data_IF_481489624447
#
_entry.id   IF_481489624447
#
_cell.length_a   1.000
_cell.length_b   1.000
_cell.length_c   1.000
_cell.angle_alpha   90.00
_cell.angle_beta   90.00
_cell.angle_gamma   90.00
#
_symmetry.space_group_name_H-M   'P 1'
#
loop_
_entity.id
_entity.type
_entity.pdbx_description
1 polymer ?
#
# COMPACT_ATOMS: atom_id res chain seq x y z
N UNK A 1 -24.40 -20.44 -44.37
CA UNK A 1 -23.97 -21.04 -43.48
C UNK A 1 -23.16 -20.35 -42.35
N UNK A 2 -23.67 -19.74 -41.84
CA UNK A 2 -22.83 -18.94 -40.32
C UNK A 2 -22.07 -19.38 -39.51
N UNK A 3 -20.99 -19.68 -39.59
CA UNK A 3 -19.84 -20.45 -38.77
C UNK A 3 -19.17 -19.09 -38.17
N UNK A 4 -19.13 -18.00 -38.27
CA UNK A 4 -18.18 -17.24 -37.62
C UNK A 4 -18.32 -16.49 -36.17
N UNK A 5 -19.32 -16.27 -35.76
CA UNK A 5 -19.62 -15.34 -34.40
C UNK A 5 -20.43 -15.85 -32.98
N UNK A 6 -20.00 -16.68 -32.37
CA UNK A 6 -20.31 -17.35 -31.68
C UNK A 6 -18.77 -17.42 -30.46
N UNK A 7 -17.74 -16.60 -31.14
CA UNK A 7 -16.47 -16.99 -30.07
C UNK A 7 -16.84 -15.87 -29.01
N UNK A 8 -16.17 -16.44 -27.47
CA UNK A 8 -16.95 -16.10 -26.25
C UNK A 8 -16.68 -14.60 -25.91
N UNK A 9 -16.94 -13.46 -26.20
CA UNK A 9 -16.81 -12.05 -26.04
C UNK A 9 -16.99 -12.19 -24.35
N UNK A 10 -17.36 -12.96 -23.77
CA UNK A 10 -17.94 -13.29 -22.22
C UNK A 10 -16.29 -13.39 -21.55
N UNK A 11 -15.46 -14.10 -22.00
CA UNK A 11 -14.32 -14.48 -21.43
C UNK A 11 -12.97 -13.59 -21.61
N UNK A 12 -13.17 -12.75 -22.65
CA UNK A 12 -12.56 -11.98 -23.11
C UNK A 12 -12.61 -10.38 -22.04
N UNK A 13 -13.90 -9.73 -21.72
CA UNK A 13 -14.58 -8.86 -21.10
C UNK A 13 -13.90 -9.30 -19.79
N UNK A 14 -14.03 -10.55 -19.34
CA UNK A 14 -13.60 -10.43 -17.89
C UNK A 14 -12.06 -10.72 -17.63
N UNK A 15 -11.75 -11.28 -18.38
CA UNK A 15 -10.09 -11.30 -18.71
C UNK A 15 -9.51 -9.25 -18.72
N UNK A 16 -9.70 -8.72 -19.87
CA UNK A 16 -9.42 -7.44 -19.55
C UNK A 16 -10.11 -6.69 -18.28
N UNK A 17 -10.78 -6.93 -17.86
CA UNK A 17 -11.44 -6.08 -16.87
C UNK A 17 -10.52 -6.30 -15.59
N UNK A 18 -10.25 -7.63 -15.44
CA UNK A 18 -9.38 -8.48 -14.62
C UNK A 18 -7.33 -7.62 -14.50
N UNK A 19 -7.25 -7.33 -15.63
CA UNK A 19 -6.03 -6.37 -16.24
C UNK A 19 -5.96 -5.29 -16.18
N UNK A 20 -7.18 -4.37 -16.27
CA UNK A 20 -7.60 -2.96 -15.62
C UNK A 20 -7.27 -2.83 -14.52
N UNK A 21 -8.04 -3.53 -13.07
CA UNK A 21 -8.35 -3.21 -11.70
C UNK A 21 -6.86 -3.91 -11.51
N UNK A 22 -5.90 -4.64 -11.34
CA UNK A 22 -4.53 -4.97 -11.51
C UNK A 22 -3.82 -3.88 -11.29
N UNK A 23 -3.42 -2.96 -12.68
CA UNK A 23 -3.02 -1.79 -13.23
C UNK A 23 -3.23 -1.10 -12.46
N UNK A 24 -4.69 -0.09 -11.94
CA UNK A 24 -5.20 0.79 -11.21
C UNK A 24 -4.67 0.14 -9.84
N UNK A 25 -4.61 -1.19 -9.35
CA UNK A 25 -4.61 -1.18 -7.63
C UNK A 25 -2.58 -0.84 -7.79
N UNK A 26 -2.03 -1.35 -9.11
CA UNK A 26 -0.56 -1.23 -8.93
C UNK A 26 -0.17 0.59 -8.90
N UNK A 27 -0.64 1.10 -9.77
CA UNK A 27 -0.82 2.61 -9.70
C UNK A 27 -1.01 3.11 -8.39
N UNK A 28 -1.96 2.69 -7.64
CA UNK A 28 -2.74 3.39 -6.10
C UNK A 28 -1.65 2.93 -5.02
N UNK A 29 -1.06 1.95 -4.97
CA UNK A 29 0.25 1.48 -4.25
C UNK A 29 0.89 2.46 -4.19
N UNK A 30 1.97 2.25 -5.71
CA UNK A 30 2.83 2.91 -6.17
C UNK A 30 2.94 4.64 -5.53
N UNK A 31 1.52 4.93 -5.50
CA UNK A 31 1.22 6.00 -5.43
C UNK A 31 1.22 6.46 -4.12
N UNK A 32 0.93 5.52 -3.22
CA UNK A 32 0.90 5.34 -2.28
C UNK A 32 2.08 4.94 -0.73
N UNK A 33 2.86 4.54 -1.83
CA UNK A 33 4.30 4.34 -1.48
C UNK A 33 4.70 5.70 -1.54
N UNK A 34 4.90 6.50 -2.42
CA UNK A 34 5.46 7.76 -2.69
C UNK A 34 5.22 9.14 -1.66
N UNK A 35 3.54 8.77 -1.30
CA UNK A 35 2.81 9.61 -0.26
C UNK A 35 3.64 9.53 0.75
N UNK A 36 3.68 8.36 1.12
CA UNK A 36 4.33 7.81 2.74
C UNK A 36 5.68 8.11 2.32
N UNK A 37 6.63 8.26 1.95
CA UNK A 37 8.14 8.28 1.83
C UNK A 37 7.90 9.90 1.83
N UNK A 38 7.43 11.02 1.20
CA UNK A 38 7.17 12.50 0.82
C UNK A 38 7.10 12.48 2.41
N UNK A 39 5.85 12.02 3.47
CA UNK A 39 5.55 12.49 4.85
C UNK A 39 6.66 11.75 5.50
N UNK A 40 7.44 10.97 5.46
CA UNK A 40 7.97 10.32 5.93
C UNK A 40 9.33 11.65 5.86
N UNK A 41 9.46 11.71 4.47
CA UNK A 41 10.91 13.27 4.48
C UNK A 41 10.89 14.39 5.21
N UNK A 42 9.44 14.86 5.34
CA UNK A 42 9.10 16.19 5.46
C UNK A 42 8.96 16.42 7.22
N UNK A 43 8.52 15.04 7.34
CA UNK A 43 8.26 14.73 8.87
C UNK A 43 9.84 15.51 9.66
N UNK A 44 10.93 14.19 8.94
CA UNK A 44 12.22 13.99 9.54
C UNK A 44 12.51 15.30 9.46
N UNK A 45 12.50 16.05 8.02
CA UNK A 45 13.33 17.81 7.67
C UNK A 45 12.30 18.56 8.74
N UNK A 46 11.39 18.73 9.24
CA UNK A 46 10.69 19.45 9.94
C UNK A 46 11.55 18.69 11.42
N UNK A 47 11.95 18.01 11.73
CA UNK A 47 12.50 17.31 13.02
C UNK A 47 14.11 17.79 13.04
N UNK A 48 14.48 17.97 11.98
CA UNK A 48 15.84 18.34 11.58
C UNK A 48 16.21 20.32 11.89
N UNK A 49 14.99 20.47 11.61
CA UNK A 49 15.30 22.08 11.21
C UNK A 49 14.45 22.66 12.97
N UNK A 50 13.60 21.80 13.57
CA UNK A 50 13.22 22.75 14.41
C UNK A 50 13.78 21.92 15.84
N UNK A 51 14.63 22.52 16.32
CA UNK A 51 15.14 22.02 17.36
C UNK A 51 14.14 21.41 18.77
N UNK A 52 13.26 20.64 18.46
CA UNK A 52 12.22 19.99 18.99
C UNK A 52 13.06 18.91 19.80
N UNK A 53 12.60 18.82 21.30
CA UNK A 53 12.99 17.68 21.95
C UNK A 53 12.52 16.53 21.30
N UNK A 54 13.46 15.32 20.87
CA UNK A 54 13.56 13.85 20.50
C UNK A 54 12.26 13.55 21.51
N UNK A 55 11.25 13.27 21.47
CA UNK A 55 10.47 12.77 22.53
C UNK A 55 9.73 11.58 21.91
N UNK A 56 9.18 10.49 22.39
CA UNK A 56 8.95 9.35 22.13
C UNK A 56 8.10 9.52 20.69
N UNK A 57 7.23 10.42 21.76
CA UNK A 57 5.94 10.92 20.30
C UNK A 57 6.04 11.40 19.11
N UNK A 58 7.29 12.58 18.94
CA UNK A 58 7.51 13.29 18.35
C UNK A 58 8.35 12.20 16.91
N UNK A 59 9.38 11.23 17.66
CA UNK A 59 9.92 10.47 16.80
C UNK A 59 8.63 9.05 16.21
N UNK A 60 7.51 8.40 16.70
CA UNK A 60 6.60 7.74 16.28
C UNK A 60 6.23 8.09 14.90
N UNK A 61 5.77 9.17 14.81
CA UNK A 61 5.14 9.40 13.45
C UNK A 61 5.76 8.83 12.16
N UNK A 62 7.07 9.61 11.77
CA UNK A 62 7.80 8.77 11.59
C UNK A 62 7.95 8.04 11.00
N UNK A 63 8.70 6.95 12.51
CA UNK A 63 8.41 5.24 11.96
C UNK A 63 7.14 4.54 11.52
N UNK A 64 6.38 5.42 11.80
CA UNK A 64 4.66 4.93 11.57
C UNK A 64 4.30 4.66 9.77
N UNK A 65 5.22 6.33 9.35
CA UNK A 65 5.08 6.09 7.76
C UNK A 65 6.40 5.78 6.92
N UNK A 66 7.07 5.10 7.65
CA UNK A 66 8.17 4.71 7.09
C UNK A 66 7.83 2.86 7.52
N UNK A 67 7.10 2.31 8.25
CA UNK A 67 6.56 1.22 8.26
C UNK A 67 6.01 1.03 7.14
N UNK A 68 4.72 2.04 6.84
CA UNK A 68 3.23 1.83 5.71
C UNK A 68 4.21 2.10 4.92
N UNK A 69 5.52 3.00 4.38
CA UNK A 69 6.08 2.57 3.14
C UNK A 69 6.84 1.23 3.07
N UNK A 70 7.33 1.18 3.72
CA UNK A 70 7.87 -0.64 3.56
C UNK A 70 7.03 -1.74 3.17
N UNK A 71 5.71 -1.83 4.37
CA UNK A 71 4.48 -2.67 3.89
C UNK A 71 4.22 -2.60 2.45
N UNK A 72 4.27 -1.24 2.08
CA UNK A 72 3.15 -0.94 0.88
C UNK A 72 4.26 -1.41 -0.32
N UNK A 73 5.56 -1.36 0.02
CA UNK A 73 6.84 -1.57 -1.21
C UNK A 73 6.54 -3.24 -1.21
N UNK A 74 6.44 -4.14 -0.01
CA UNK A 74 7.15 -5.55 0.23
C UNK A 74 5.87 -5.81 -0.73
N UNK A 75 4.40 -5.44 -0.63
CA UNK A 75 3.20 -5.45 -0.90
C UNK A 75 2.88 -5.41 -2.65
N UNK A 76 3.23 -4.07 -2.82
CA UNK A 76 3.88 -4.21 -4.25
C UNK A 76 4.43 -4.93 -5.39
N UNK A 77 5.68 -5.45 -5.01
CA UNK A 77 6.70 -6.31 -5.00
C UNK A 77 5.87 -7.92 -5.13
N UNK A 78 5.10 -8.11 -4.35
CA UNK A 78 4.33 -9.58 -4.90
C UNK A 78 3.13 -9.38 -5.14
N UNK A 79 2.48 -8.26 -5.48
CA UNK A 79 1.80 -7.99 -6.80
C UNK A 79 2.09 -7.92 -8.17
N UNK A 80 3.50 -7.49 -7.75
CA UNK A 80 4.41 -8.12 -9.90
C UNK A 80 4.82 -9.34 -9.57
N UNK A 81 5.12 -9.88 -8.74
CA UNK A 81 5.36 -11.03 -9.07
C UNK A 81 4.28 -12.52 -9.42
N UNK A 82 2.87 -11.79 -8.68
CA UNK A 82 2.02 -12.92 -8.69
C UNK A 82 0.83 -11.88 -8.89
N UNK A 83 0.60 -11.35 -9.75
CA UNK A 83 -0.39 -10.17 -9.99
C UNK A 83 -2.20 -11.33 -10.06
N UNK A 84 -2.36 -12.47 -10.37
CA UNK A 84 -3.49 -13.04 -10.24
C UNK A 84 -3.70 -13.37 -8.51
N UNK A 85 -3.24 -13.14 -7.45
CA UNK A 85 -3.46 -12.57 -6.01
C UNK A 85 -3.18 -11.47 -5.50
N UNK A 86 -3.96 -10.39 -6.62
CA UNK A 86 -3.60 -8.98 -6.54
C UNK A 86 -4.67 -8.37 -5.04
N UNK A 87 -5.65 -9.14 -5.25
CA UNK A 87 -6.52 -9.19 -4.07
C UNK A 87 -6.28 -9.52 -2.75
N UNK A 88 -6.08 -10.86 -3.04
CA UNK A 88 -5.48 -11.14 -1.55
C UNK A 88 -4.73 -10.57 -0.92
N UNK A 89 -3.01 -10.12 -1.75
CA UNK A 89 -2.57 -8.87 -1.10
C UNK A 89 -2.68 -7.78 -0.69
N UNK A 90 -3.38 -7.38 -1.23
CA UNK A 90 -4.28 -5.53 -0.85
C UNK A 90 -4.87 -6.26 0.52
N UNK A 91 -5.37 -7.47 0.51
CA UNK A 91 -6.28 -7.31 2.07
C UNK A 91 -5.60 -7.63 3.12
N UNK A 92 -4.30 -8.45 2.80
CA UNK A 92 -3.25 -8.67 4.26
C UNK A 92 -2.21 -7.41 4.20
N UNK A 93 -2.33 -6.54 3.09
CA UNK A 93 -1.19 -5.16 3.59
C UNK A 93 -2.56 -4.53 4.05
N UNK A 94 -3.70 -4.23 4.20
CA UNK A 94 -4.54 -3.45 4.85
C UNK A 94 -4.99 -4.15 6.35
N UNK A 95 -4.59 -5.51 6.51
CA UNK A 95 -4.99 -6.09 7.97
C UNK A 95 -3.34 -5.82 9.01
N UNK A 96 -2.13 -6.10 7.88
CA UNK A 96 -0.86 -5.62 8.54
C UNK A 96 -1.19 -4.43 8.47
N UNK A 97 -1.05 -3.37 7.83
CA UNK A 97 -1.27 -1.65 8.33
C UNK A 97 -2.09 -1.58 9.36
N UNK A 98 -3.52 -2.12 9.68
CA UNK A 98 -4.49 -2.07 10.69
C UNK A 98 -3.89 -2.19 11.98
N UNK A 99 -3.59 -3.65 11.93
CA UNK A 99 -3.17 -4.30 13.19
C UNK A 99 -1.46 -3.24 13.86
N UNK A 100 -0.53 -3.02 12.78
CA UNK A 100 0.43 -1.87 13.33
C UNK A 100 0.13 -0.77 14.08
N UNK A 101 -1.12 -0.31 12.97
CA UNK A 101 -1.49 0.86 14.03
C UNK A 101 -1.86 0.76 14.74
N UNK A 102 -2.56 -0.43 15.35
CA UNK A 102 -3.68 -0.69 16.58
C UNK A 102 -2.44 -0.88 17.80
N UNK A 103 -1.49 -1.82 17.35
CA UNK A 103 -0.05 -2.24 18.16
C UNK A 103 0.60 -0.64 18.41
N UNK A 104 0.56 0.48 17.73
CA UNK A 104 1.29 1.24 18.14
C UNK A 104 0.32 2.36 18.94
N UNK A 105 -1.13 2.29 18.54
CA UNK A 105 -1.79 3.05 19.52
C UNK A 105 -2.04 2.62 20.90
N UNK A 106 -1.87 1.17 20.99
CA UNK A 106 -1.87 0.57 22.23
C UNK A 106 -0.64 0.89 23.00
N UNK A 107 0.59 0.96 22.08
CA UNK A 107 1.96 1.04 22.93
C UNK A 107 2.34 2.45 23.71
N UNK A 108 0.98 3.50 22.84
CA UNK A 108 1.50 4.56 23.15
C UNK A 108 0.41 5.20 24.74
N UNK A 109 -0.91 4.25 24.52
CA UNK A 109 -1.73 4.19 25.67
C UNK A 109 -1.44 3.76 27.08
N UNK A 110 -0.39 2.94 26.60
CA UNK A 110 -0.23 2.14 27.97
C UNK A 110 1.37 2.71 28.33
N UNK A 111 2.28 3.68 27.85
CA UNK A 111 3.18 4.11 28.42
C UNK A 111 3.13 5.68 29.01
#
# INVERSE_FOLDING_TARGET
MDWLEARPIKHDNLLETHEMDIERIKHIMNSLMILSLLIFGGLVGIIMITNVQLSNTTISLPFAFLFIFIITFITTGQINDRPKLTGKYLRDWLIICTIGIIISALAFTFY
#
